data_IF_984649743090
#
_entry.id   IF_984649743090
#
_cell.length_a   1.000
_cell.length_b   1.000
_cell.length_c   1.000
_cell.angle_alpha   90.00
_cell.angle_beta   90.00
_cell.angle_gamma   90.00
#
_symmetry.space_group_name_H-M   'P 1'
#
loop_
_entity.id
_entity.type
_entity.pdbx_description
1 polymer ?
#
# COMPACT_ATOMS: atom_id res chain seq x y z
N UNK A 1 -18.07 -5.94 41.31
CA UNK A 1 -16.73 -5.40 40.67
C UNK A 1 -16.25 -4.13 40.68
N UNK A 2 -15.38 -3.72 41.65
CA UNK A 2 -14.89 -2.53 42.40
C UNK A 2 -14.93 -1.92 40.85
N UNK A 3 -14.36 -0.13 41.73
CA UNK A 3 -14.60 0.71 40.15
C UNK A 3 -12.94 0.45 39.74
N UNK A 4 -11.94 0.21 40.26
CA UNK A 4 -10.61 -0.07 40.02
C UNK A 4 -10.56 -1.58 38.72
N UNK A 5 -11.67 -2.67 38.97
CA UNK A 5 -11.39 -3.39 37.97
C UNK A 5 -12.23 -2.99 36.65
N UNK A 6 -13.18 -1.81 37.07
CA UNK A 6 -14.35 -1.83 35.80
C UNK A 6 -13.01 -1.00 34.77
N UNK A 7 -11.75 0.04 35.93
CA UNK A 7 -11.40 0.75 34.73
C UNK A 7 -9.87 0.02 34.38
N UNK A 8 -9.29 -0.65 35.11
CA UNK A 8 -8.33 -1.68 34.42
C UNK A 8 -9.08 -2.75 33.39
N UNK A 9 -9.95 -3.26 33.25
CA UNK A 9 -10.61 -3.88 31.51
C UNK A 9 -11.42 -3.33 31.05
N UNK A 10 -11.62 -1.94 31.39
CA UNK A 10 -12.09 -1.05 30.03
C UNK A 10 -10.59 -0.24 29.81
N UNK A 11 -8.91 -0.25 30.18
CA UNK A 11 -8.06 -0.10 29.57
C UNK A 11 -7.12 -1.18 29.04
N UNK A 12 -7.65 -2.38 29.26
CA UNK A 12 -7.37 -3.56 28.62
C UNK A 12 -7.77 -3.46 26.87
N UNK A 13 -9.68 -3.27 27.17
CA UNK A 13 -10.30 -3.24 25.75
C UNK A 13 -9.69 -1.97 25.37
N UNK A 14 -9.53 -0.62 25.17
CA UNK A 14 -8.88 0.27 24.51
C UNK A 14 -7.57 -0.52 23.98
N UNK A 15 -6.40 -0.93 24.71
CA UNK A 15 -5.15 -1.65 24.36
C UNK A 15 -5.54 -2.44 22.97
N UNK A 16 -6.61 -3.20 23.12
CA UNK A 16 -6.44 -4.12 22.10
C UNK A 16 -7.15 -3.96 21.00
N UNK A 17 -8.13 -2.44 21.01
CA UNK A 17 -8.68 -1.81 19.98
C UNK A 17 -7.66 -1.33 19.19
N UNK A 18 -6.80 -0.53 19.72
CA UNK A 18 -5.57 0.25 19.48
C UNK A 18 -4.86 -0.42 18.31
N UNK A 19 -4.31 -2.13 19.15
CA UNK A 19 -3.22 -3.15 18.18
C UNK A 19 -4.23 -3.63 17.43
N UNK A 20 -5.28 -3.57 17.24
CA UNK A 20 -5.95 -4.61 16.49
C UNK A 20 -6.03 -3.02 14.86
N UNK A 21 -6.40 -2.11 14.96
CA UNK A 21 -6.37 -0.72 14.38
C UNK A 21 -5.37 -0.33 13.48
N UNK A 22 -4.19 -0.51 14.42
CA UNK A 22 -2.26 -0.54 13.78
C UNK A 22 -2.40 -1.58 13.01
N UNK A 23 -2.61 -2.55 13.33
CA UNK A 23 -2.24 -4.17 12.27
C UNK A 23 -3.13 -3.74 11.34
N UNK A 24 -4.43 -3.35 10.94
CA UNK A 24 -4.94 -3.04 10.20
C UNK A 24 -4.45 -2.26 9.24
N UNK A 25 -4.22 -1.10 9.76
CA UNK A 25 -3.67 -0.19 8.91
C UNK A 25 -2.29 -0.59 7.99
N UNK A 26 -1.35 -1.15 9.25
CA UNK A 26 0.18 -1.90 8.82
C UNK A 26 -0.06 -3.12 7.44
N UNK A 27 -0.87 -3.41 7.95
CA UNK A 27 -1.43 -4.84 6.82
C UNK A 27 -1.98 -4.43 5.56
N UNK A 28 -2.51 -3.36 5.78
CA UNK A 28 -3.14 -2.30 4.21
C UNK A 28 -1.55 -1.98 3.49
N UNK A 29 -1.17 -1.04 4.13
CA UNK A 29 0.23 -0.50 3.81
C UNK A 29 1.18 -1.65 3.24
N UNK A 30 1.47 -2.92 3.66
CA UNK A 30 2.00 -3.83 3.26
C UNK A 30 1.69 -4.46 2.20
N UNK A 31 0.37 -4.57 1.65
CA UNK A 31 -0.21 -5.32 0.96
C UNK A 31 -0.22 -4.17 -0.58
N UNK A 32 0.10 -2.67 -0.50
CA UNK A 32 0.19 -2.18 -1.63
C UNK A 32 1.34 -1.65 -1.75
N UNK A 33 2.29 -2.01 -0.93
CA UNK A 33 4.15 -2.06 -0.88
C UNK A 33 4.37 -3.16 -2.15
N UNK A 34 3.75 -4.08 -1.15
CA UNK A 34 3.93 -5.65 -2.36
C UNK A 34 3.74 -5.51 -3.59
N UNK A 35 2.51 -4.77 -3.32
CA UNK A 35 1.65 -4.85 -5.13
C UNK A 35 2.66 -3.58 -5.99
N UNK A 36 3.04 -2.82 -5.57
CA UNK A 36 4.12 -1.47 -5.86
C UNK A 36 5.41 -2.56 -6.54
N UNK A 37 6.03 -3.37 -5.68
CA UNK A 37 7.13 -4.23 -5.86
C UNK A 37 7.02 -5.01 -6.91
N UNK A 38 5.71 -6.25 -7.02
CA UNK A 38 5.46 -6.61 -7.91
C UNK A 38 5.24 -6.11 -9.24
N UNK A 39 4.81 -4.88 -9.18
CA UNK A 39 4.61 -4.27 -10.42
C UNK A 39 6.30 -3.96 -11.04
N UNK A 40 6.74 -3.53 -10.31
CA UNK A 40 8.60 -3.04 -10.58
C UNK A 40 9.27 -4.22 -11.34
N UNK A 41 9.24 -5.30 -10.00
CA UNK A 41 9.61 -6.58 -11.01
C UNK A 41 9.37 -6.80 -11.73
N UNK A 42 7.81 -7.34 -12.31
CA UNK A 42 7.75 -7.39 -13.76
C UNK A 42 8.11 -6.34 -14.97
N UNK A 43 8.02 -5.06 -14.58
CA UNK A 43 9.00 -4.46 -15.03
C UNK A 43 10.14 -4.48 -15.55
N UNK A 44 11.13 -4.60 -14.50
CA UNK A 44 12.41 -4.84 -14.52
C UNK A 44 12.69 -6.08 -15.58
N UNK A 45 11.77 -7.32 -15.20
CA UNK A 45 11.49 -8.51 -16.45
C UNK A 45 11.34 -8.36 -17.91
N UNK A 46 10.56 -7.38 -17.71
CA UNK A 46 10.37 -6.85 -19.48
C UNK A 46 10.80 -5.42 -20.09
N UNK A 47 12.35 -5.21 -19.31
CA UNK A 47 13.22 -4.63 -19.61
C UNK A 47 13.03 -3.15 -19.34
N UNK A 48 12.14 -2.70 -18.92
CA UNK A 48 11.64 -0.89 -18.63
C UNK A 48 12.19 -0.52 -17.40
N UNK A 49 12.73 0.24 -17.19
CA UNK A 49 13.62 1.03 -16.11
C UNK A 49 12.26 2.12 -15.29
N UNK A 50 11.15 2.54 -15.83
CA UNK A 50 10.08 2.76 -15.08
C UNK A 50 8.74 2.36 -14.94
N UNK A 51 8.14 2.13 -14.10
CA UNK A 51 6.95 1.84 -13.80
C UNK A 51 6.04 2.84 -13.27
N UNK A 52 4.83 2.70 -13.53
CA UNK A 52 3.62 3.07 -12.50
C UNK A 52 2.95 2.05 -11.76
N UNK A 53 2.95 1.91 -10.47
CA UNK A 53 1.52 1.14 -10.23
C UNK A 53 0.11 2.09 -9.66
N UNK A 54 -1.01 2.28 -10.44
CA UNK A 54 -2.03 2.62 -9.70
C UNK A 54 -2.62 1.60 -9.36
N UNK A 55 -3.07 2.02 -7.54
CA UNK A 55 -4.03 0.97 -6.99
C UNK A 55 -5.74 1.03 -7.39
N UNK A 56 -6.23 -0.19 -7.16
CA UNK A 56 -7.57 0.20 -7.21
C UNK A 56 -8.52 0.81 -6.59
N UNK A 57 -9.06 2.15 -7.85
CA UNK A 57 -10.44 2.60 -7.45
C UNK A 57 -11.72 2.35 -7.12
N UNK A 58 -11.89 1.94 -6.07
CA UNK A 58 -13.92 1.10 -7.02
C UNK A 58 -14.70 2.37 -7.13
N UNK A 59 -14.15 3.68 -6.49
CA UNK A 59 -15.17 4.70 -6.87
C UNK A 59 -15.58 5.04 -8.22
N UNK A 60 -14.19 4.71 -8.97
CA UNK A 60 -14.30 5.19 -10.45
C UNK A 60 -14.02 3.89 -11.20
N UNK A 61 -14.59 2.39 -10.45
CA UNK A 61 -14.72 1.57 -11.06
C UNK A 61 -12.89 1.06 -12.06
N UNK A 62 -12.44 2.04 -11.36
CA UNK A 62 -10.51 1.54 -11.95
C UNK A 62 -9.97 0.27 -11.29
N UNK A 63 -10.16 -1.07 -11.77
CA UNK A 63 -8.82 -1.68 -11.41
C UNK A 63 -7.66 -1.94 -11.20
N UNK A 64 -6.80 -2.59 -10.43
CA UNK A 64 -5.31 -2.05 -10.31
C UNK A 64 -4.78 -2.57 -11.70
N UNK A 65 -3.87 -1.27 -12.06
CA UNK A 65 -2.98 -1.27 -13.19
C UNK A 65 -1.40 -1.50 -12.87
N UNK A 66 -0.72 -1.79 -13.64
CA UNK A 66 0.64 -1.91 -13.51
C UNK A 66 0.95 -1.21 -15.40
N UNK A 67 1.89 -0.04 -15.25
CA UNK A 67 1.81 0.33 -16.22
C UNK A 67 3.28 0.35 -16.58
N UNK A 68 4.53 -0.37 -17.57
CA UNK A 68 5.50 -0.07 -17.96
C UNK A 68 5.68 0.54 -19.04
N UNK A 69 6.85 1.72 -19.06
CA UNK A 69 6.88 2.34 -19.84
C UNK A 69 6.76 3.72 -20.16
N UNK A 70 6.00 4.28 -18.64
CA UNK A 70 5.48 5.59 -18.55
C UNK A 70 6.67 6.74 -18.36
N UNK A 71 7.73 7.17 -18.97
CA UNK A 71 7.53 8.00 -19.37
C UNK A 71 8.59 7.97 -21.02
N UNK A 72 8.11 8.68 -22.04
CA UNK A 72 9.05 8.72 -23.32
C UNK A 72 10.49 9.07 -22.86
N UNK A 73 11.16 8.62 -22.71
CA UNK A 73 12.67 8.77 -22.69
C UNK A 73 13.56 9.27 -23.95
N UNK A 74 12.93 10.90 -24.44
CA UNK A 74 13.41 11.56 -25.01
C UNK A 74 14.54 12.51 -25.15
N UNK A 75 15.65 11.28 -25.22
CA UNK A 75 17.16 12.36 -25.21
C UNK A 75 17.43 11.64 -26.70
N UNK A 76 17.27 12.85 -27.43
CA UNK A 76 17.86 12.70 -28.62
C UNK A 76 17.85 14.46 -29.65
N UNK A 77 18.98 15.10 -28.80
CA UNK A 77 19.49 15.99 -29.59
C UNK A 77 20.94 16.71 -29.17
N UNK A 78 21.63 16.13 -29.81
CA UNK A 78 23.18 15.79 -30.02
C UNK A 78 23.24 16.64 -31.80
N UNK A 79 23.40 18.15 -31.63
CA UNK A 79 24.01 18.69 -32.48
C UNK A 79 24.48 20.23 -31.91
#
# INVERSE_FOLDING_TARGET
>A
MSRADKFQATKLIISIISIVLIFNLMSAEYTHWRQKLTCQDRCLTLGFKNCTYTPENINIGQSERCVCGAQKDQYLVLN
#
